data_IF_012510465793
#
_entry.id   IF_012510465793
#
_cell.length_a   1.000
_cell.length_b   1.000
_cell.length_c   1.000
_cell.angle_alpha   90.00
_cell.angle_beta   90.00
_cell.angle_gamma   90.00
#
_symmetry.space_group_name_H-M   'P 1'
#
loop_
_entity.id
_entity.type
_entity.pdbx_description
1 polymer ?
#
# COMPACT_ATOMS: atom_id res chain seq x y z
N UNK A 1 26.19 19.47 39.05
CA UNK A 1 25.56 18.22 39.37
C UNK A 1 24.41 18.57 38.45
N UNK A 2 24.53 16.87 37.44
CA UNK A 2 23.41 17.15 36.57
C UNK A 2 21.88 16.31 37.21
N UNK A 3 20.78 16.66 36.55
CA UNK A 3 19.96 15.58 36.46
C UNK A 3 18.62 16.18 35.02
N UNK A 4 18.81 15.94 33.87
CA UNK A 4 18.04 16.07 32.62
C UNK A 4 17.15 15.00 33.08
N UNK A 5 15.73 15.06 32.70
CA UNK A 5 14.45 14.64 32.52
C UNK A 5 14.14 14.79 31.36
N UNK A 6 14.58 14.05 30.06
CA UNK A 6 13.65 14.02 29.00
C UNK A 6 12.55 13.87 28.98
N UNK A 7 11.25 14.71 28.65
CA UNK A 7 9.69 13.80 28.58
C UNK A 7 9.82 13.30 27.18
N UNK A 8 9.83 12.61 26.73
CA UNK A 8 10.30 11.67 25.70
C UNK A 8 8.52 12.13 24.96
N UNK A 9 8.84 11.93 23.48
CA UNK A 9 7.97 12.21 22.59
C UNK A 9 6.55 11.17 22.36
N UNK A 10 5.93 11.27 23.26
CA UNK A 10 4.78 10.08 23.16
C UNK A 10 4.75 9.39 21.78
N UNK A 11 5.20 8.14 21.66
CA UNK A 11 4.94 7.63 20.56
C UNK A 11 3.23 7.12 20.52
N UNK A 12 2.54 7.41 19.84
CA UNK A 12 0.98 7.61 20.04
C UNK A 12 0.94 5.71 19.23
N UNK A 13 1.05 5.38 20.44
CA UNK A 13 0.79 3.54 20.41
C UNK A 13 -0.48 3.43 18.90
N UNK A 14 -0.46 3.13 18.36
CA UNK A 14 -0.82 2.13 17.05
C UNK A 14 -2.11 1.43 17.67
N UNK A 15 -3.46 1.91 17.67
CA UNK A 15 -4.36 1.26 18.94
C UNK A 15 -4.12 0.13 18.48
N UNK A 16 -4.20 -0.82 19.68
CA UNK A 16 -4.52 -2.21 19.28
C UNK A 16 -5.01 -3.33 18.33
N UNK A 17 -4.26 -3.46 17.33
CA UNK A 17 -4.58 -4.11 16.47
C UNK A 17 -5.50 -5.16 16.58
N UNK A 18 -6.66 -5.47 16.27
CA UNK A 18 -7.73 -6.89 17.28
C UNK A 18 -6.80 -8.24 16.90
N UNK A 19 -6.53 -8.82 17.75
CA UNK A 19 -6.22 -10.13 17.35
C UNK A 19 -6.91 -10.67 16.17
N UNK A 20 -5.93 -10.99 15.27
CA UNK A 20 -6.37 -11.41 13.91
C UNK A 20 -6.67 -10.65 12.49
N UNK A 21 -6.46 -9.60 13.10
CA UNK A 21 -6.59 -8.41 12.26
C UNK A 21 -5.20 -8.83 11.20
N UNK A 22 -5.53 -8.11 9.57
CA UNK A 22 -4.84 -8.15 8.45
C UNK A 22 -4.03 -7.04 8.41
N UNK A 23 -2.46 -7.08 8.52
CA UNK A 23 -1.86 -6.01 8.75
C UNK A 23 -0.51 -5.97 7.62
N UNK A 24 -0.22 -4.95 7.27
CA UNK A 24 0.83 -5.21 5.53
C UNK A 24 2.01 -4.21 5.97
N UNK A 25 2.97 -4.91 5.65
CA UNK A 25 4.33 -4.58 5.24
C UNK A 25 4.78 -4.05 3.96
N UNK A 26 5.59 -2.88 4.25
CA UNK A 26 5.70 -2.02 2.81
C UNK A 26 6.86 -2.01 2.48
N UNK A 27 7.99 -2.58 2.12
CA UNK A 27 9.58 -2.40 1.53
C UNK A 27 9.68 -1.40 0.63
N UNK A 28 10.81 -0.82 0.69
CA UNK A 28 11.36 0.08 -0.42
C UNK A 28 12.76 -0.68 -0.92
N UNK A 29 12.82 -0.94 -2.27
CA UNK A 29 13.56 -1.49 -2.93
C UNK A 29 14.81 -0.76 -3.99
N UNK A 30 15.56 -0.56 -3.52
CA UNK A 30 16.66 0.56 -3.83
C UNK A 30 16.41 -0.06 -5.91
N UNK A 31 16.35 0.69 -6.31
CA UNK A 31 16.79 0.44 -7.83
C UNK A 31 18.28 1.52 -8.53
N UNK A 32 17.74 1.45 -9.79
CA UNK A 32 19.03 2.39 -10.16
C UNK A 32 18.95 3.66 -10.22
N UNK A 33 19.91 4.60 -10.38
CA UNK A 33 19.81 6.16 -10.38
C UNK A 33 18.61 6.54 -9.29
N UNK A 34 18.47 6.62 -8.07
CA UNK A 34 17.67 7.05 -7.11
C UNK A 34 16.48 6.69 -7.06
N UNK A 35 15.96 5.66 -7.91
CA UNK A 35 14.63 5.26 -8.22
C UNK A 35 14.56 3.95 -6.93
N UNK A 36 13.50 3.95 -6.89
CA UNK A 36 12.62 2.92 -5.64
C UNK A 36 11.46 2.14 -6.37
N UNK A 37 12.20 0.50 -6.36
CA UNK A 37 10.85 -0.39 -6.07
C UNK A 37 10.06 -0.60 -5.01
N UNK A 38 9.24 -1.07 -5.00
CA UNK A 38 8.29 -1.86 -3.53
C UNK A 38 7.95 -3.09 -3.54
N UNK A 39 8.10 -3.70 -2.58
CA UNK A 39 7.46 -4.98 -2.17
C UNK A 39 6.55 -5.17 -1.23
N UNK A 40 5.34 -5.57 -1.23
CA UNK A 40 4.40 -5.37 -0.38
C UNK A 40 4.15 -6.82 0.33
N UNK A 41 4.12 -6.95 1.14
CA UNK A 41 3.82 -8.25 2.39
C UNK A 41 2.32 -8.09 3.22
N UNK A 42 1.83 -9.12 3.14
CA UNK A 42 0.69 -9.18 4.09
C UNK A 42 1.01 -9.74 5.84
N UNK A 43 0.57 -9.01 6.73
CA UNK A 43 0.83 -10.27 7.91
C UNK A 43 -0.19 -10.22 8.99
N UNK A 44 -0.23 -10.77 9.89
CA UNK A 44 -1.49 -11.15 10.62
C UNK A 44 -1.16 -10.86 12.29
N UNK A 45 -2.05 -10.08 12.89
CA UNK A 45 -2.09 -9.58 14.31
C UNK A 45 -1.36 -9.02 14.79
N UNK A 46 -0.49 -8.45 15.81
CA UNK A 46 0.29 -7.40 15.93
C UNK A 46 1.60 -6.90 14.53
N UNK A 47 1.42 -7.78 13.83
CA UNK A 47 2.26 -7.00 12.47
C UNK A 47 3.65 -7.25 12.89
N UNK A 48 3.82 -7.80 13.76
CA UNK A 48 5.32 -8.74 14.20
C UNK A 48 5.84 -10.21 13.47
N UNK A 49 5.11 -10.69 13.02
CA UNK A 49 4.75 -12.36 12.48
C UNK A 49 5.03 -12.12 11.09
N UNK A 50 5.13 -14.20 10.67
CA UNK A 50 5.34 -13.75 9.53
C UNK A 50 4.52 -13.47 8.93
N UNK A 51 4.79 -13.11 7.03
CA UNK A 51 4.59 -12.73 6.18
C UNK A 51 4.30 -13.22 5.21
N UNK A 52 3.07 -13.07 4.28
CA UNK A 52 3.09 -13.72 2.97
C UNK A 52 3.72 -12.56 1.70
N UNK A 53 4.25 -12.65 0.65
CA UNK A 53 4.41 -11.76 -0.09
C UNK A 53 3.05 -11.45 -0.66
N UNK A 54 2.12 -10.49 -1.12
CA UNK A 54 1.33 -10.02 -2.47
C UNK A 54 2.27 -9.56 -3.30
N UNK A 55 2.99 -8.80 -3.58
CA UNK A 55 3.44 -8.47 -5.02
C UNK A 55 4.93 -7.38 -4.60
N UNK A 56 5.51 -7.39 -5.97
CA UNK A 56 6.30 -6.67 -6.13
C UNK A 56 6.29 -5.25 -7.39
N UNK A 57 6.71 -4.47 -7.23
CA UNK A 57 6.71 -3.14 -8.01
C UNK A 57 8.49 -2.71 -8.31
N UNK A 58 8.16 -2.61 -9.62
CA UNK A 58 9.70 -1.63 -10.16
C UNK A 58 9.44 -0.57 -10.28
N UNK A 59 10.79 0.38 -9.84
CA UNK A 59 10.80 1.85 -10.22
C UNK A 59 10.04 2.67 -11.21
N UNK A 60 9.83 2.38 -11.73
CA UNK A 60 8.71 2.94 -13.29
C UNK A 60 7.48 2.79 -12.86
N UNK A 61 6.99 1.29 -12.16
CA UNK A 61 5.32 1.06 -12.22
C UNK A 61 5.12 2.13 -10.85
N UNK A 62 6.26 2.11 -9.79
CA UNK A 62 6.30 2.95 -8.78
C UNK A 62 5.56 4.09 -8.96
N UNK A 63 6.73 4.82 -9.68
CA UNK A 63 6.95 6.44 -9.66
C UNK A 63 5.34 7.16 -10.64
N UNK A 64 4.39 5.96 -11.13
CA UNK A 64 3.30 6.03 -11.53
C UNK A 64 2.19 6.17 -10.91
N UNK A 65 2.32 5.78 -9.45
CA UNK A 65 1.49 5.81 -8.62
C UNK A 65 2.10 6.25 -7.21
N UNK A 66 3.08 7.07 -6.79
CA UNK A 66 4.29 7.31 -6.06
C UNK A 66 2.93 8.21 -5.16
N UNK A 67 1.76 8.94 -5.48
CA UNK A 67 1.09 9.79 -4.90
C UNK A 67 0.07 8.96 -3.64
N UNK A 68 -0.44 7.57 -4.17
CA UNK A 68 -1.00 6.36 -3.69
C UNK A 68 -0.36 6.23 -2.90
N UNK A 69 1.09 5.79 -3.35
CA UNK A 69 2.51 5.30 -2.03
C UNK A 69 2.76 6.17 -1.05
N UNK A 70 2.69 7.23 -1.54
CA UNK A 70 2.55 8.58 0.22
C UNK A 70 1.57 8.76 0.79
N UNK A 71 0.71 8.37 0.08
CA UNK A 71 -0.91 8.25 0.45
C UNK A 71 -0.97 7.21 1.93
N UNK A 72 -0.77 6.05 1.39
CA UNK A 72 -0.62 4.96 2.03
C UNK A 72 0.33 4.98 3.29
N UNK A 73 1.45 5.51 2.77
CA UNK A 73 2.10 5.50 4.31
C UNK A 73 1.70 6.58 5.31
N UNK A 74 1.03 8.38 4.57
CA UNK A 74 0.66 8.99 5.47
C UNK A 74 -0.62 8.56 6.47
N UNK A 75 -0.78 7.83 5.54
CA UNK A 75 -2.37 7.07 6.87
C UNK A 75 -1.89 6.27 7.88
N UNK A 76 -0.60 5.81 8.20
CA UNK A 76 -0.05 5.32 9.03
C UNK A 76 0.61 5.83 10.09
N UNK A 77 0.50 7.43 10.10
CA UNK A 77 0.80 8.94 10.60
C UNK A 77 2.91 8.61 10.70
N UNK A 78 3.28 7.77 9.72
CA UNK A 78 4.21 8.33 9.27
C UNK A 78 4.10 9.21 8.30
N UNK A 79 5.82 10.21 8.19
CA UNK A 79 6.10 11.17 7.65
C UNK A 79 6.67 10.58 5.83
N UNK A 80 6.50 11.43 5.11
CA UNK A 80 6.96 11.00 4.10
C UNK A 80 8.22 11.26 3.59
N UNK A 81 9.15 12.02 4.88
CA UNK A 81 10.97 12.04 4.83
C UNK A 81 11.16 10.36 5.26
N UNK A 82 10.56 9.97 5.87
CA UNK A 82 10.40 8.53 6.48
C UNK A 82 11.31 7.40 5.54
N UNK A 83 10.81 7.51 4.11
CA UNK A 83 11.31 6.48 3.26
C UNK A 83 12.62 6.73 2.55
N UNK A 84 13.05 7.75 2.66
CA UNK A 84 14.45 8.20 2.61
C UNK A 84 15.88 7.91 3.81
N UNK A 85 14.92 7.96 5.22
CA UNK A 85 16.21 7.41 6.20
C UNK A 85 15.93 5.89 6.64
N UNK A 86 14.67 4.77 6.17
CA UNK A 86 14.76 3.65 6.34
C UNK A 86 14.99 2.74 5.37
N UNK A 87 15.90 2.66 4.49
CA UNK A 87 16.53 2.10 3.31
C UNK A 87 16.46 0.54 4.24
N UNK A 88 15.65 -0.63 3.60
CA UNK A 88 15.56 -1.85 4.04
C UNK A 88 14.13 -2.26 5.00
N UNK A 89 13.94 -1.27 6.37
CA UNK A 89 13.17 -1.61 7.01
C UNK A 89 11.39 -1.41 6.54
N UNK A 90 10.93 -2.54 6.73
CA UNK A 90 9.35 -2.73 6.03
C UNK A 90 8.74 -1.36 6.94
N UNK A 91 8.02 -1.48 6.28
CA UNK A 91 6.63 0.31 7.01
C UNK A 91 5.57 -0.28 7.21
N UNK A 92 5.15 -0.50 8.14
CA UNK A 92 3.83 -1.36 8.72
C UNK A 92 2.68 -0.39 7.95
N UNK A 93 1.58 -0.58 7.33
CA UNK A 93 0.90 -0.12 7.27
C UNK A 93 -1.05 -0.93 7.49
N UNK A 94 -1.78 -0.26 7.85
CA UNK A 94 -3.27 -0.64 8.17
C UNK A 94 -3.43 -1.40 6.97
N UNK A 95 -4.84 -2.06 7.72
CA UNK A 95 -5.75 -3.02 6.74
C UNK A 95 -6.46 -2.45 5.46
N UNK A 96 -6.56 -1.46 5.38
CA UNK A 96 -7.16 -0.51 4.38
C UNK A 96 -6.24 0.40 3.66
N UNK A 97 -5.55 0.99 4.20
CA UNK A 97 -4.23 1.35 3.79
C UNK A 97 -3.51 0.35 2.58
N UNK A 98 -3.12 -0.56 3.29
CA UNK A 98 -2.40 -1.63 2.68
C UNK A 98 -3.04 -2.65 1.56
N UNK A 99 -4.69 -2.70 1.40
CA UNK A 99 -5.18 -3.66 0.63
C UNK A 99 -5.70 -1.83 -0.58
N UNK A 100 -5.80 -0.87 -0.09
CA UNK A 100 -6.11 -0.42 -1.15
C UNK A 100 -5.06 0.09 -2.01
N UNK A 101 -3.40 0.40 -1.89
CA UNK A 101 -2.53 0.54 -2.30
C UNK A 101 -2.22 -1.07 -2.97
N UNK A 102 -2.30 -2.43 -2.50
CA UNK A 102 -2.36 -3.65 -3.21
C UNK A 102 -3.33 -3.50 -4.90
N UNK A 103 -4.15 -3.10 -4.32
CA UNK A 103 -4.78 -2.71 -5.39
C UNK A 103 -4.85 -2.08 -6.72
N UNK A 104 -4.35 -0.86 -6.03
CA UNK A 104 -4.13 0.11 -7.00
C UNK A 104 -3.22 -0.41 -8.17
N UNK A 105 -2.17 -1.50 -7.04
CA UNK A 105 -0.66 -1.87 -7.77
C UNK A 105 -0.71 -3.12 -8.99
N UNK A 106 -1.71 -3.79 -8.08
CA UNK A 106 -2.55 -4.59 -9.19
C UNK A 106 -3.08 -4.20 -10.33
N UNK A 107 -3.64 -3.64 -10.72
CA UNK A 107 -4.53 -2.87 -11.37
C UNK A 107 -3.60 -2.21 -12.44
N UNK A 108 -2.47 -1.35 -12.19
CA UNK A 108 -1.46 0.14 -12.70
C UNK A 108 -0.32 -0.82 -13.12
N UNK A 109 0.01 -1.78 -12.56
CA UNK A 109 1.13 -2.80 -13.17
C UNK A 109 1.28 -2.82 -14.79
N UNK A 110 0.51 -3.16 -15.70
CA UNK A 110 0.59 -3.40 -16.72
C UNK A 110 0.37 -2.16 -17.61
N UNK A 111 -0.12 -1.04 -16.92
CA UNK A 111 -1.01 0.20 -17.39
C UNK A 111 0.70 1.29 -17.88
N UNK A 112 0.38 1.93 -18.83
CA UNK A 112 1.71 2.76 -18.84
C UNK A 112 0.99 4.21 -19.30
N UNK A 113 -0.55 4.40 -19.47
CA UNK A 113 -0.95 5.70 -19.79
C UNK A 113 -1.48 6.51 -18.97
N UNK A 114 -1.25 7.42 -18.54
CA UNK A 114 -0.94 8.27 -17.34
C UNK A 114 -2.76 8.44 -16.92
N UNK A 115 -3.42 9.10 -17.63
CA UNK A 115 -4.69 9.19 -17.32
C UNK A 115 -5.51 7.86 -17.02
N UNK A 116 -5.32 6.53 -17.74
CA UNK A 116 -5.68 5.46 -17.10
C UNK A 116 -5.32 4.89 -15.99
N UNK A 117 -3.80 5.17 -15.15
CA UNK A 117 -3.19 5.42 -13.58
C UNK A 117 -4.27 6.17 -12.82
N UNK A 118 -4.58 7.28 -13.08
CA UNK A 118 -5.07 8.28 -12.69
C UNK A 118 -6.74 7.75 -12.32
N UNK A 119 -7.28 7.35 -13.78
CA UNK A 119 -8.62 6.45 -13.23
C UNK A 119 -8.73 5.36 -12.16
N UNK A 120 -7.76 4.63 -12.46
CA UNK A 120 -7.51 3.28 -11.60
C UNK A 120 -7.26 3.82 -10.18
N UNK A 121 -6.29 4.91 -9.62
CA UNK A 121 -6.51 5.56 -8.40
C UNK A 121 -7.57 6.06 -8.08
N UNK A 122 -8.40 7.14 -8.88
CA UNK A 122 -9.64 7.35 -7.86
C UNK A 122 -10.64 6.44 -8.43
N UNK A 123 -10.85 5.40 -8.71
CA UNK A 123 -11.88 4.47 -8.66
C UNK A 123 -11.58 3.39 -7.59
N UNK A 124 -10.32 3.27 -7.41
CA UNK A 124 -10.01 2.65 -6.14
C UNK A 124 -9.94 3.47 -4.77
N UNK A 125 -9.87 4.57 -4.68
CA UNK A 125 -10.48 5.51 -3.29
C UNK A 125 -12.02 5.30 -3.27
N UNK A 126 -12.64 5.37 -4.51
CA UNK A 126 -13.68 5.82 -4.19
C UNK A 126 -14.34 4.41 -3.91
N UNK A 127 -13.96 3.53 -3.53
CA UNK A 127 -14.70 2.23 -3.19
C UNK A 127 -14.80 2.15 -1.54
N UNK A 128 -16.08 1.20 -1.59
CA UNK A 128 -16.28 1.05 -0.31
C UNK A 128 -15.08 -0.15 0.48
N UNK A 129 -15.14 0.38 1.73
CA UNK A 129 -14.00 -0.91 2.50
C UNK A 129 -14.51 -2.15 1.87
N UNK A 130 -15.57 -2.58 2.45
CA UNK A 130 -15.75 -4.18 2.02
C UNK A 130 -15.73 -4.37 0.08
N UNK A 131 -16.09 -3.49 -0.42
CA UNK A 131 -15.18 -3.54 -1.96
C UNK A 131 -14.17 -3.88 -2.20
N UNK A 132 -13.45 -3.00 -1.30
CA UNK A 132 -11.49 -3.20 -1.47
C UNK A 132 -11.37 -4.85 -0.86
N UNK A 133 -12.21 -5.42 0.16
CA UNK A 133 -12.02 -6.28 0.63
C UNK A 133 -12.05 -7.80 -0.07
N UNK A 134 -13.25 -7.40 -0.74
CA UNK A 134 -13.31 -8.18 -1.74
C UNK A 134 -12.62 -8.73 -2.63
N UNK A 135 -12.53 -7.43 -3.38
CA UNK A 135 -11.37 -7.19 -4.51
C UNK A 135 -10.25 -8.15 -4.29
N UNK A 136 -9.56 -7.70 -3.83
CA UNK A 136 -8.19 -8.05 -2.84
C UNK A 136 -8.31 -9.51 -2.96
N UNK A 137 -8.69 -10.36 -2.08
CA UNK A 137 -9.15 -11.81 -1.88
C UNK A 137 -9.22 -12.47 -3.20
N UNK A 138 -10.09 -11.68 -4.30
CA UNK A 138 -10.38 -12.22 -5.47
C UNK A 138 -9.03 -11.81 -6.09
N UNK A 139 -7.74 -10.84 -6.17
CA UNK A 139 -6.81 -10.64 -6.71
C UNK A 139 -5.66 -11.31 -5.78
N UNK A 140 -5.87 -11.61 -5.07
CA UNK A 140 -4.45 -12.75 -4.21
C UNK A 140 -5.05 -14.06 -4.25
N UNK A 141 -5.93 -14.83 -4.41
CA UNK A 141 -6.43 -16.33 -4.93
C UNK A 141 -6.05 -16.58 -5.87
N UNK A 142 -7.02 -18.29 -6.61
CA UNK A 142 -6.42 -18.95 -7.24
C UNK A 142 -6.97 -18.27 -8.70
N UNK A 143 -7.85 -17.41 -8.96
CA UNK A 143 -8.02 -17.00 -9.76
C UNK A 143 -7.42 -15.68 -10.21
N UNK A 144 -6.58 -15.05 -9.52
CA UNK A 144 -5.97 -13.43 -9.40
C UNK A 144 -5.67 -12.68 -11.27
N UNK A 145 -5.29 -13.59 -11.53
CA UNK A 145 -4.67 -13.11 -13.16
C UNK A 145 -6.43 -12.69 -13.77
N UNK A 146 -7.14 -13.46 -13.79
CA UNK A 146 -8.54 -13.09 -14.19
C UNK A 146 -9.40 -11.71 -13.29
N UNK A 147 -8.96 -12.20 -12.16
CA UNK A 147 -9.73 -10.85 -10.69
C UNK A 147 -9.40 -9.48 -11.48
N UNK A 148 -7.35 -9.56 -11.99
CA UNK A 148 -6.69 -8.08 -11.47
C UNK A 148 -7.40 -7.69 -13.36
N UNK A 149 -7.46 -8.65 -13.77
CA UNK A 149 -8.00 -7.92 -15.62
C UNK A 149 -9.35 -7.57 -15.29
N UNK A 150 -10.28 -8.01 -14.45
CA UNK A 150 -11.52 -7.93 -14.20
C UNK A 150 -12.14 -6.16 -13.76
N UNK A 151 -11.06 -6.16 -12.48
CA UNK A 151 -10.59 -4.97 -11.75
C UNK A 151 -10.29 -3.72 -12.82
N UNK A 152 -9.11 -3.97 -13.36
CA UNK A 152 -9.12 -2.89 -14.46
C UNK A 152 -10.22 -2.65 -15.20
N UNK A 153 -11.24 -3.03 -15.86
CA UNK A 153 -12.49 -3.08 -16.86
C UNK A 153 -13.22 -2.28 -15.85
N UNK A 154 -13.89 -2.77 -14.67
CA UNK A 154 -14.38 -1.87 -13.91
C UNK A 154 -13.78 -0.63 -13.35
N UNK A 155 -12.46 -0.38 -13.08
CA UNK A 155 -11.84 1.13 -13.11
C UNK A 155 -11.94 1.95 -14.29
N UNK A 156 -12.03 1.20 -15.33
CA UNK A 156 -12.04 2.12 -16.74
C UNK A 156 -13.41 2.72 -17.21
N UNK A 157 -14.43 1.72 -16.98
CA UNK A 157 -15.96 1.30 -16.89
C UNK A 157 -16.52 3.10 -16.11
N UNK A 158 -15.99 3.06 -14.63
CA UNK A 158 -16.26 3.97 -14.08
C UNK A 158 -16.01 5.52 -14.51
N UNK A 159 -15.35 5.85 -15.54
CA UNK A 159 -15.50 7.04 -16.04
C UNK A 159 -15.85 7.51 -16.79
N UNK A 160 -17.19 7.09 -16.49
CA UNK A 160 -19.13 8.04 -17.25
C UNK A 160 -19.47 8.51 -16.96
N UNK A 161 -19.19 8.65 -15.23
CA UNK A 161 -19.95 9.64 -14.29
C UNK A 161 -19.31 10.55 -13.81
N UNK A 162 -19.02 11.54 -15.22
CA UNK A 162 -19.15 12.81 -14.05
C UNK A 162 -19.19 13.93 -15.14
#
# INVERSE_FOLDING_TARGET
MTHGKSNGLAARRIGAIPDGARAFRLTVKPGPSDTYGLAIAESYGDGTGPTTPVLTATAPQVSRVVDAVLAAVRATGHSAGRLAVEHGRPIPLDEAAGVRLALTLFASQPVTKHDRIRSIVAGVNTMSVEETYYWYAKCVGPSAIRARRALRILLADNKTGA
#
